data_IF_971025575374
#
_entry.id   IF_971025575374
#
_cell.length_a   1.000
_cell.length_b   1.000
_cell.length_c   1.000
_cell.angle_alpha   90.00
_cell.angle_beta   90.00
_cell.angle_gamma   90.00
#
_symmetry.space_group_name_H-M   'P 1'
#
loop_
_entity.id
_entity.type
_entity.pdbx_description
1 polymer ?
#
# COMPACT_ATOMS: atom_id res chain seq x y z
N UNK A 1 -10.81 18.96 -8.20
CA UNK A 1 -11.30 18.27 -6.93
C UNK A 1 -11.04 16.67 -7.21
N UNK A 2 -10.22 15.40 -6.56
CA UNK A 2 -10.57 14.23 -6.54
C UNK A 2 -11.41 13.71 -6.92
N UNK A 3 -11.16 12.49 -7.53
CA UNK A 3 -12.51 11.83 -8.11
C UNK A 3 -12.37 10.56 -7.59
N UNK A 4 -13.26 9.67 -6.64
CA UNK A 4 -13.11 8.65 -6.58
C UNK A 4 -13.66 7.56 -7.01
N UNK A 5 -12.96 6.71 -7.81
CA UNK A 5 -12.72 5.92 -9.04
C UNK A 5 -13.38 4.29 -8.46
N UNK A 6 -12.50 3.81 -7.39
CA UNK A 6 -12.73 2.46 -6.97
C UNK A 6 -12.47 2.58 -5.78
N UNK A 7 -13.66 1.28 -4.57
CA UNK A 7 -13.16 1.53 -3.06
C UNK A 7 -12.28 -0.35 -3.39
N UNK A 8 -12.25 -0.84 -2.87
CA UNK A 8 -12.49 -2.56 -2.23
C UNK A 8 -11.71 -2.66 -1.10
N UNK A 9 -12.04 -3.61 -0.43
CA UNK A 9 -11.88 -4.45 0.71
C UNK A 9 -10.69 -5.33 0.43
N UNK A 10 -9.90 -5.49 0.11
CA UNK A 10 -8.41 -6.10 0.27
C UNK A 10 -8.11 -7.36 1.34
N UNK A 11 -7.65 -8.62 1.46
CA UNK A 11 -6.65 -9.34 1.78
C UNK A 11 -5.41 -8.89 1.83
N UNK A 12 -4.44 -9.26 2.94
CA UNK A 12 -3.18 -9.21 2.95
C UNK A 12 -2.07 -10.49 3.61
N UNK A 13 -3.37 -10.99 3.70
CA UNK A 13 -2.88 -12.72 4.42
C UNK A 13 -1.19 -12.99 3.76
N UNK A 14 0.06 -13.15 5.09
CA UNK A 14 1.02 -13.78 4.04
C UNK A 14 1.16 -14.82 3.60
N UNK A 15 -0.03 -15.77 3.42
CA UNK A 15 -0.22 -16.90 2.64
C UNK A 15 0.06 -16.94 1.03
N UNK A 16 -1.00 -15.76 0.99
CA UNK A 16 -0.96 -14.67 -0.41
C UNK A 16 0.53 -14.80 -1.10
N UNK A 17 1.16 -14.09 -0.56
CA UNK A 17 3.08 -14.23 -0.81
C UNK A 17 3.39 -15.94 -1.11
N UNK A 18 3.21 -16.79 0.04
CA UNK A 18 3.68 -18.47 -0.05
C UNK A 18 3.18 -19.07 -1.21
N UNK A 19 1.50 -18.64 -1.71
CA UNK A 19 0.96 -19.21 -2.86
C UNK A 19 1.70 -18.95 -3.94
N UNK A 20 2.67 -17.79 -4.40
CA UNK A 20 3.07 -17.47 -5.38
C UNK A 20 4.91 -18.23 -5.22
N UNK A 21 5.21 -18.77 -4.75
CA UNK A 21 6.28 -19.52 -4.27
C UNK A 21 6.12 -20.86 -4.84
N UNK A 22 7.03 -21.93 -5.80
CA UNK A 22 7.12 -23.23 -5.39
C UNK A 22 6.91 -23.83 -4.26
N UNK A 23 6.40 -24.70 -4.09
CA UNK A 23 6.46 -25.48 -2.91
C UNK A 23 5.05 -26.32 -2.32
N UNK A 24 4.81 -26.38 -1.34
CA UNK A 24 3.60 -27.03 -0.56
C UNK A 24 2.33 -26.36 -0.75
N UNK A 25 2.57 -25.08 -0.49
CA UNK A 25 1.23 -23.92 -0.73
C UNK A 25 1.03 -23.08 -1.81
N UNK A 26 1.78 -23.67 -2.87
CA UNK A 26 2.10 -22.98 -4.33
C UNK A 26 0.18 -23.32 -4.62
N UNK A 27 -0.36 -21.98 -5.50
CA UNK A 27 -1.62 -21.79 -5.82
C UNK A 27 -2.70 -21.63 -4.88
N UNK A 28 -2.36 -21.72 -3.33
CA UNK A 28 -3.33 -21.81 -2.27
C UNK A 28 -4.40 -20.76 -1.62
N UNK A 29 -3.96 -19.62 -2.10
CA UNK A 29 -4.60 -18.36 -2.60
C UNK A 29 -5.07 -17.75 -3.62
N UNK A 30 -4.99 -18.44 -4.59
CA UNK A 30 -5.03 -18.01 -6.13
C UNK A 30 -6.16 -16.76 -6.20
N UNK A 31 -7.38 -17.16 -5.67
CA UNK A 31 -8.71 -16.96 -5.62
C UNK A 31 -8.01 -15.46 -5.27
N UNK A 32 -7.41 -14.97 -4.38
CA UNK A 32 -7.40 -13.29 -3.64
C UNK A 32 -6.50 -12.97 -4.46
N UNK A 33 -5.34 -13.29 -5.16
CA UNK A 33 -4.29 -13.00 -6.09
C UNK A 33 -4.89 -12.47 -7.17
N UNK A 34 -5.66 -13.56 -8.07
CA UNK A 34 -6.38 -13.04 -9.15
C UNK A 34 -7.59 -11.76 -8.87
N UNK A 35 -8.34 -11.63 -7.89
CA UNK A 35 -8.92 -10.58 -6.93
C UNK A 35 -8.04 -9.41 -7.01
N UNK A 36 -6.83 -9.01 -6.83
CA UNK A 36 -5.64 -8.02 -6.78
C UNK A 36 -5.26 -7.41 -8.25
N UNK A 37 -5.19 -8.80 -9.14
CA UNK A 37 -4.45 -8.51 -10.74
C UNK A 37 -5.81 -8.10 -11.25
N UNK A 38 -7.27 -8.02 -11.08
CA UNK A 38 -8.45 -7.55 -11.58
C UNK A 38 -8.58 -5.99 -11.20
N UNK A 39 -8.90 -5.85 -9.69
CA UNK A 39 -8.42 -4.50 -8.91
C UNK A 39 -7.53 -3.66 -9.96
N UNK A 40 -6.03 -4.46 -10.07
CA UNK A 40 -4.88 -3.25 -10.61
C UNK A 40 -6.02 -3.10 -12.27
N UNK A 41 -6.23 -4.02 -12.89
CA UNK A 41 -6.79 -3.64 -14.22
C UNK A 41 -7.98 -2.73 -14.48
N UNK A 42 -8.78 -3.23 -13.59
CA UNK A 42 -9.48 -2.02 -13.20
C UNK A 42 -9.14 -0.40 -12.83
N UNK A 43 -8.17 -0.64 -12.05
CA UNK A 43 -7.76 0.74 -11.81
C UNK A 43 -6.91 1.48 -12.62
N UNK A 44 -6.44 0.33 -13.73
CA UNK A 44 -5.46 1.11 -14.87
C UNK A 44 -6.17 1.79 -15.88
N UNK A 45 -7.60 0.81 -16.26
CA UNK A 45 -8.78 1.15 -17.51
C UNK A 45 -9.43 2.22 -17.06
N UNK A 46 -9.19 2.71 -15.82
CA UNK A 46 -10.21 3.84 -15.17
C UNK A 46 -9.12 4.76 -15.36
N UNK A 47 -7.99 5.28 -15.38
CA UNK A 47 -7.31 5.98 -15.59
C UNK A 47 -7.03 6.39 -13.95
N UNK A 48 -6.95 5.17 -12.82
CA UNK A 48 -6.33 6.28 -11.73
C UNK A 48 -5.13 6.45 -11.50
N UNK A 49 -5.00 7.54 -11.06
CA UNK A 49 -3.28 8.33 -10.73
C UNK A 49 -3.36 7.85 -9.61
N UNK A 50 -3.91 7.72 -8.29
CA UNK A 50 -3.34 7.22 -6.83
C UNK A 50 -4.28 6.12 -6.40
N UNK A 51 -3.37 5.44 -6.37
CA UNK A 51 -4.36 4.76 -4.97
C UNK A 51 -3.59 4.68 -3.59
N UNK A 52 -4.82 5.20 -2.40
CA UNK A 52 -4.89 5.28 -0.88
C UNK A 52 -5.31 3.52 -0.38
N UNK A 53 -4.02 3.19 0.23
CA UNK A 53 -4.27 1.74 1.28
C UNK A 53 -4.60 2.43 2.78
N UNK A 54 -5.31 1.62 3.21
CA UNK A 54 -5.38 2.05 4.74
C UNK A 54 -4.95 0.57 5.30
N UNK A 55 -4.12 0.38 5.77
CA UNK A 55 -2.88 -0.57 6.42
C UNK A 55 -3.29 -0.78 7.70
N UNK A 56 -3.77 -1.78 8.31
CA UNK A 56 -3.66 -2.29 9.88
C UNK A 56 -2.47 -2.40 10.37
N UNK A 57 -1.29 -2.75 9.66
CA UNK A 57 0.11 -3.04 10.06
C UNK A 57 1.18 -1.69 10.44
N UNK A 58 0.04 -0.61 10.20
CA UNK A 58 0.17 1.20 10.92
C UNK A 58 0.17 1.29 12.05
N UNK A 59 0.81 0.91 12.99
CA UNK A 59 0.33 1.23 13.89
C UNK A 59 1.62 2.92 14.53
N UNK A 60 0.45 3.82 14.66
CA UNK A 60 0.42 4.90 14.86
C UNK A 60 0.20 5.26 16.40
N UNK A 61 0.62 5.85 17.30
CA UNK A 61 -0.35 6.19 18.98
C UNK A 61 -0.44 7.89 18.57
N UNK A 62 -0.11 8.43 18.17
CA UNK A 62 -0.87 10.00 17.93
C UNK A 62 -1.09 10.70 16.39
N UNK A 63 -2.18 11.07 16.30
CA UNK A 63 -2.39 11.59 14.75
C UNK A 63 -2.69 10.14 14.01
N UNK A 64 -2.93 10.70 12.58
CA UNK A 64 -2.68 9.68 11.37
C UNK A 64 -1.23 10.05 11.10
N UNK A 65 -0.95 9.14 10.11
CA UNK A 65 0.23 9.44 9.09
C UNK A 65 -0.47 9.22 7.82
N UNK A 66 0.09 10.16 6.79
CA UNK A 66 0.02 9.55 5.19
C UNK A 66 1.57 9.89 4.92
N UNK A 67 1.58 9.21 3.92
CA UNK A 67 3.04 9.15 2.75
C UNK A 67 2.67 9.86 1.61
N UNK A 68 3.88 11.03 1.96
CA UNK A 68 3.94 12.06 0.74
C UNK A 68 5.39 12.41 0.42
N UNK A 69 6.04 11.74 0.39
CA UNK A 69 7.57 11.85 -0.18
C UNK A 69 7.36 11.40 -1.78
N UNK A 70 8.12 11.92 -2.83
CA UNK A 70 8.04 11.85 -3.87
C UNK A 70 8.48 10.66 -4.49
N UNK A 71 9.65 9.91 -3.58
CA UNK A 71 9.92 8.57 -4.22
C UNK A 71 10.07 7.50 -2.97
N UNK A 72 9.77 6.12 -3.14
CA UNK A 72 9.77 5.41 -1.65
C UNK A 72 11.10 4.21 -2.84
N UNK A 73 11.92 3.75 -2.05
CA UNK A 73 12.90 2.39 -1.94
C UNK A 73 13.58 2.07 -1.12
N UNK A 74 13.31 0.62 -1.13
CA UNK A 74 14.52 0.37 -0.26
C UNK A 74 14.22 -1.37 -0.16
N UNK A 75 14.51 -2.05 0.96
CA UNK A 75 14.36 -3.46 1.35
C UNK A 75 13.49 -3.85 2.40
N UNK A 76 12.51 -5.08 2.24
CA UNK A 76 11.31 -4.99 3.27
C UNK A 76 11.41 -6.32 3.58
N UNK A 77 11.78 -6.51 5.28
CA UNK A 77 11.96 -7.99 5.87
C UNK A 77 10.37 -7.88 6.89
N UNK A 78 9.48 -8.91 6.70
CA UNK A 78 8.26 -8.66 8.11
C UNK A 78 9.06 -8.80 8.79
N UNK A 79 8.77 -7.81 10.36
CA UNK A 79 8.41 -8.52 11.92
C UNK A 79 7.86 -8.96 12.23
N UNK A 80 6.43 -9.88 11.71
CA UNK A 80 5.83 -10.73 12.08
C UNK A 80 6.55 -11.96 11.32
N UNK A 81 6.45 -12.07 10.43
CA UNK A 81 6.76 -13.16 9.45
C UNK A 81 8.54 -13.57 9.04
N UNK A 82 9.44 -12.96 9.63
CA UNK A 82 10.80 -12.62 8.91
C UNK A 82 11.38 -14.10 8.57
N UNK A 83 11.01 -15.20 8.70
CA UNK A 83 11.65 -16.54 8.19
C UNK A 83 10.47 -16.46 6.80
N UNK A 84 10.10 -16.09 6.32
CA UNK A 84 8.75 -16.54 4.95
C UNK A 84 9.48 -15.05 4.11
N UNK A 85 8.97 -13.52 4.69
CA UNK A 85 9.05 -12.48 4.29
C UNK A 85 10.09 -11.57 4.74
N UNK A 86 11.09 -11.62 3.92
CA UNK A 86 12.57 -11.35 3.93
C UNK A 86 13.27 -10.89 2.31
N UNK A 87 14.14 -9.63 2.66
CA UNK A 87 15.00 -8.85 1.72
C UNK A 87 14.46 -8.70 0.58
N UNK A 88 12.63 -8.38 0.78
CA UNK A 88 11.73 -7.92 -0.82
C UNK A 88 12.19 -6.25 -0.91
N UNK A 89 13.01 -6.19 -2.21
CA UNK A 89 13.06 -5.13 -2.19
C UNK A 89 11.74 -4.37 -2.75
N UNK A 90 11.54 -3.53 -2.39
CA UNK A 90 10.75 -2.00 -3.04
C UNK A 90 11.30 -1.11 -3.74
N UNK A 91 10.43 -0.48 -4.94
CA UNK A 91 10.80 0.89 -5.12
C UNK A 91 9.34 1.07 -6.30
N UNK A 92 8.91 2.52 -5.98
CA UNK A 92 7.63 3.37 -6.43
C UNK A 92 7.53 4.33 -6.06
N UNK A 93 7.12 5.36 -6.79
CA UNK A 93 7.20 6.37 -6.81
C UNK A 93 5.41 6.87 -6.04
N UNK A 94 6.03 7.75 -5.09
CA UNK A 94 5.18 8.50 -3.91
C UNK A 94 4.03 9.47 -4.65
N UNK A 95 3.40 10.14 -3.88
CA UNK A 95 2.40 11.27 -4.20
C UNK A 95 2.71 12.56 -3.26
N UNK A 96 3.41 13.23 -3.45
CA UNK A 96 3.76 14.54 -3.23
C UNK A 96 2.70 15.71 -2.79
N UNK A 97 1.86 15.50 -3.98
CA UNK A 97 0.82 16.47 -3.90
C UNK A 97 -0.44 16.23 -2.98
N UNK A 98 -0.29 15.02 -2.41
CA UNK A 98 -1.30 14.99 -1.30
C UNK A 98 -0.97 15.78 0.29
N UNK A 99 0.38 16.13 0.46
CA UNK A 99 0.63 17.09 1.28
C UNK A 99 0.18 17.68 1.98
N UNK A 100 -0.51 19.13 1.04
CA UNK A 100 -1.67 19.81 1.45
C UNK A 100 -2.77 19.59 2.30
N UNK A 101 -3.30 18.41 1.57
CA UNK A 101 -4.83 17.83 1.75
C UNK A 101 -4.58 17.39 3.11
N UNK A 102 -3.40 16.99 3.47
CA UNK A 102 -2.99 16.61 5.29
C UNK A 102 -3.67 17.52 6.37
N UNK A 103 -3.26 19.24 5.84
CA UNK A 103 -3.68 20.05 6.31
C UNK A 103 -5.27 20.58 6.45
N UNK A 104 -6.12 20.10 5.75
CA UNK A 104 -7.17 20.61 5.47
C UNK A 104 -8.12 19.09 5.96
N UNK A 105 -7.77 18.02 5.98
CA UNK A 105 -8.78 16.63 6.37
C UNK A 105 -8.62 16.52 8.10
N UNK A 106 -7.67 17.12 8.73
CA UNK A 106 -7.18 16.88 10.27
C UNK A 106 -7.98 18.65 10.95
N UNK A 107 -7.97 19.55 10.25
CA UNK A 107 -9.23 20.91 10.79
C UNK A 107 -10.64 20.36 10.49
N UNK A 108 -10.84 19.31 9.88
CA UNK A 108 -12.52 18.88 9.53
C UNK A 108 -12.76 18.04 11.25
N UNK A 109 -11.90 17.26 12.16
CA UNK A 109 -12.69 16.37 13.29
C UNK A 109 -11.25 16.45 14.33
N UNK A 110 -10.90 17.62 14.81
CA UNK A 110 -10.13 17.48 15.82
C UNK A 110 -9.27 15.79 16.19
N UNK A 111 -8.23 15.92 15.03
CA UNK A 111 -7.39 15.26 14.85
C UNK A 111 -5.75 16.09 14.70
N UNK A 112 -4.88 15.53 15.86
CA UNK A 112 -3.83 16.43 15.88
C UNK A 112 -2.63 15.99 14.89
N UNK A 113 -2.12 16.79 13.99
CA UNK A 113 -1.45 16.91 12.77
C UNK A 113 -0.54 15.53 12.75
N UNK A 114 -1.02 15.27 11.19
CA UNK A 114 0.27 13.80 10.87
C UNK A 114 1.61 14.24 10.41
N UNK A 115 2.72 13.24 10.74
CA UNK A 115 4.11 13.47 10.36
C UNK A 115 4.53 12.99 9.00
N UNK A 116 5.13 13.16 8.38
CA UNK A 116 5.86 13.09 7.16
C UNK A 116 6.70 11.99 7.66
N UNK A 117 6.73 10.76 7.10
CA UNK A 117 7.54 9.45 7.50
C UNK A 117 8.64 8.97 6.48
N UNK A 118 10.04 9.49 6.51
CA UNK A 118 11.00 9.19 5.47
C UNK A 118 11.24 7.79 5.22
N UNK A 119 10.60 7.31 5.13
CA UNK A 119 10.61 5.54 5.26
C UNK A 119 9.25 4.54 5.59
N UNK A 120 8.86 4.03 4.35
CA UNK A 120 7.72 2.98 4.40
C UNK A 120 8.20 2.17 4.92
N UNK A 121 7.57 2.41 6.63
CA UNK A 121 7.35 1.39 7.80
C UNK A 121 5.50 0.75 7.41
N UNK A 122 5.60 -0.30 7.08
CA UNK A 122 4.24 -1.40 6.78
C UNK A 122 3.26 0.04 7.26
N UNK A 123 2.41 0.82 5.94
CA UNK A 123 1.90 1.78 6.78
C UNK A 123 1.30 2.70 5.43
N UNK A 124 0.02 2.59 5.10
CA UNK A 124 -1.14 3.87 4.24
C UNK A 124 -0.16 3.84 3.19
N UNK A 125 0.07 3.11 2.15
CA UNK A 125 0.85 3.35 1.19
C UNK A 125 0.17 3.82 0.14
N UNK A 126 0.78 5.14 -0.43
CA UNK A 126 0.83 5.24 -1.78
C UNK A 126 1.17 4.40 -2.54
N UNK A 127 0.51 3.77 -3.84
CA UNK A 127 1.28 3.25 -5.07
C UNK A 127 1.10 4.10 -6.21
N UNK A 128 1.92 4.74 -6.98
CA UNK A 128 1.84 5.00 -8.72
C UNK A 128 0.42 3.69 -8.87
N UNK A 129 -0.26 3.78 -9.87
CA UNK A 129 -1.39 2.62 -10.37
C UNK A 129 -0.69 1.25 -10.82
N UNK A 130 0.59 1.46 -11.40
CA UNK A 130 1.58 0.60 -11.92
C UNK A 130 2.10 -0.16 -10.64
N UNK A 131 2.12 0.20 -9.51
CA UNK A 131 3.03 -0.59 -8.41
C UNK A 131 1.91 -1.57 -8.12
N UNK A 132 0.85 -2.53 -8.10
CA UNK A 132 -0.27 -3.29 -7.85
C UNK A 132 0.43 -4.42 -8.21
N UNK A 133 1.12 -5.16 -9.24
CA UNK A 133 2.07 -5.77 -9.39
C UNK A 133 3.09 -6.12 -10.34
N UNK A 134 4.03 -4.61 -10.59
CA UNK A 134 5.05 -4.33 -11.38
C UNK A 134 6.36 -4.96 -10.38
N UNK A 135 5.97 -5.11 -9.62
CA UNK A 135 7.23 -5.89 -8.56
C UNK A 135 7.85 -6.73 -8.87
N UNK A 136 7.99 -7.88 -10.24
CA UNK A 136 8.95 -8.95 -10.83
C UNK A 136 9.78 -8.53 -11.96
#
# INVERSE_FOLDING_TARGET
>A
MGKLALAAKITHVPSMYLSELPGKNYGCRQAAIDGHIEIGKRCREMGVDTIIVFDTHWLVNSAYHINCADHFQGVYTSNELPHFIRDMTYDYDGNPELAPYRRRSGQARRARQSAQHPKPEAGVRHFGADALYEQR
#
